data_IF_819379679343
#
_entry.id   IF_819379679343
#
_cell.length_a   1.000
_cell.length_b   1.000
_cell.length_c   1.000
_cell.angle_alpha   90.00
_cell.angle_beta   90.00
_cell.angle_gamma   90.00
#
_symmetry.space_group_name_H-M   'P 1'
#
loop_
_entity.id
_entity.type
_entity.pdbx_description
1 polymer ?
#
# COMPACT_ATOMS: atom_id res chain seq x y z
N UNK A 1 0.46 8.05 3.93
CA UNK A 1 1.44 9.24 3.58
C UNK A 1 2.19 9.88 3.48
N UNK A 2 3.10 8.55 3.85
CA UNK A 2 4.49 8.90 3.44
C UNK A 2 5.15 8.70 1.80
N UNK A 3 4.26 7.32 1.61
CA UNK A 3 4.01 7.13 -0.08
C UNK A 3 3.73 7.62 -0.77
N UNK A 4 2.68 8.57 -1.01
CA UNK A 4 2.12 9.85 -0.79
C UNK A 4 2.68 10.70 -1.73
N UNK A 5 3.28 11.66 -0.80
CA UNK A 5 4.15 12.72 -0.23
C UNK A 5 5.83 12.32 -1.02
N UNK A 6 6.22 11.10 -0.49
CA UNK A 6 7.36 10.90 -0.74
C UNK A 6 8.04 10.78 -2.14
N UNK A 7 7.01 9.43 -2.58
CA UNK A 7 7.26 9.03 -4.23
C UNK A 7 7.14 9.79 -5.19
N UNK A 8 7.75 10.60 -6.13
CA UNK A 8 8.56 11.28 -6.95
C UNK A 8 7.46 11.89 -7.64
N UNK A 9 6.40 11.06 -8.01
CA UNK A 9 5.01 11.14 -8.86
C UNK A 9 4.09 11.21 -8.20
N UNK A 10 3.96 11.43 -6.80
CA UNK A 10 2.58 11.65 -5.53
C UNK A 10 1.57 11.25 -5.87
N UNK A 11 1.86 9.55 -5.84
CA UNK A 11 0.28 8.93 -6.27
C UNK A 11 -0.84 9.21 -5.08
N UNK A 12 -2.25 10.23 -5.92
CA UNK A 12 -2.90 10.37 -4.83
C UNK A 12 -3.00 11.62 -4.20
N UNK A 13 -1.94 12.43 -4.30
CA UNK A 13 -1.89 13.84 -3.43
C UNK A 13 -2.72 14.98 -4.72
N UNK A 14 -3.45 15.65 -3.35
CA UNK A 14 -4.30 16.44 -3.66
C UNK A 14 -3.10 18.08 -4.17
N UNK A 15 -2.35 18.14 -3.14
CA UNK A 15 -1.38 19.16 -3.39
C UNK A 15 -0.70 19.09 -4.76
N UNK A 16 -0.01 17.95 -5.07
CA UNK A 16 0.72 17.51 -6.74
C UNK A 16 -0.36 17.62 -7.69
N UNK A 17 -2.23 17.85 -7.44
CA UNK A 17 -3.06 17.04 -8.37
C UNK A 17 -2.46 15.82 -9.06
N UNK A 18 -2.42 14.98 -8.63
CA UNK A 18 -1.91 13.67 -8.94
C UNK A 18 -2.99 13.05 -8.25
N UNK A 19 -4.02 12.70 -8.75
CA UNK A 19 -5.15 11.43 -8.38
C UNK A 19 -4.55 9.99 -8.75
N UNK A 20 -5.29 9.34 -7.85
CA UNK A 20 -5.53 8.10 -8.07
C UNK A 20 -7.21 7.86 -9.78
N UNK A 21 -7.25 6.85 -10.01
CA UNK A 21 -7.97 6.60 -11.17
C UNK A 21 -8.60 5.11 -10.47
N UNK A 22 -9.79 4.72 -9.95
CA UNK A 22 -10.70 3.74 -9.55
C UNK A 22 -10.15 2.47 -11.16
N UNK A 23 -9.65 1.06 -10.16
CA UNK A 23 -10.25 0.10 -10.75
C UNK A 23 -11.25 -0.58 -11.11
N UNK A 24 -12.13 -0.48 -11.82
CA UNK A 24 -13.43 -1.14 -11.56
C UNK A 24 -12.99 -2.76 -11.58
N UNK A 25 -12.65 -3.20 -12.35
CA UNK A 25 -12.34 -4.56 -12.73
C UNK A 25 -11.52 -5.20 -11.58
N UNK A 26 -12.78 -6.58 -11.42
CA UNK A 26 -11.67 -6.78 -10.35
C UNK A 26 -10.64 -7.98 -10.56
N UNK A 27 -10.47 -8.40 -11.45
CA UNK A 27 -9.55 -9.60 -12.10
C UNK A 27 -8.74 -8.59 -12.70
N UNK A 28 -8.18 -7.76 -12.89
CA UNK A 28 -7.25 -6.15 -13.15
C UNK A 28 -7.24 -5.93 -11.60
N UNK A 29 -7.81 -5.49 -10.74
CA UNK A 29 -7.39 -5.49 -9.26
C UNK A 29 -6.80 -6.77 -8.69
N UNK A 30 -7.38 -7.95 -8.99
CA UNK A 30 -6.02 -9.37 -8.42
C UNK A 30 -5.32 -9.35 -9.06
N UNK A 31 -5.09 -9.36 -10.51
CA UNK A 31 -4.07 -8.97 -11.28
C UNK A 31 -2.86 -8.14 -10.34
N UNK A 32 -3.13 -6.97 -9.96
CA UNK A 32 -2.19 -5.69 -9.83
C UNK A 32 -1.83 -6.44 -8.47
N UNK A 33 -2.85 -6.89 -7.29
CA UNK A 33 -2.09 -7.35 -6.33
C UNK A 33 -1.35 -8.20 -6.62
N UNK A 34 -1.43 -9.33 -7.02
CA UNK A 34 -0.53 -10.56 -7.24
C UNK A 34 0.38 -10.26 -8.20
N UNK A 35 0.90 -9.06 -8.72
CA UNK A 35 2.21 -8.34 -8.71
C UNK A 35 3.05 -8.20 -7.33
N UNK A 36 2.39 -6.79 -7.08
CA UNK A 36 2.91 -6.20 -5.80
C UNK A 36 2.73 -6.95 -4.44
N UNK A 37 1.69 -7.77 -3.91
CA UNK A 37 1.95 -8.34 -2.77
C UNK A 37 1.12 -10.06 -2.85
N UNK A 38 1.67 -10.74 -3.83
CA UNK A 38 1.21 -11.79 -4.05
C UNK A 38 1.16 -12.75 -2.49
N UNK A 39 0.23 -13.81 -2.51
CA UNK A 39 -0.09 -14.48 -1.26
C UNK A 39 0.77 -15.58 -0.75
N UNK A 40 1.87 -15.37 -2.04
CA UNK A 40 2.84 -16.65 -1.98
C UNK A 40 3.58 -16.97 -3.18
N UNK A 41 4.71 -17.74 -2.88
CA UNK A 41 5.58 -17.54 -4.36
C UNK A 41 7.26 -16.94 -3.65
N UNK A 42 8.22 -16.60 -4.99
CA UNK A 42 9.40 -16.52 -4.63
C UNK A 42 9.20 -14.46 -4.17
N UNK A 43 8.20 -13.98 -4.72
CA UNK A 43 8.05 -12.70 -4.62
C UNK A 43 7.16 -12.08 -3.99
N UNK A 44 6.45 -13.17 -2.61
CA UNK A 44 5.81 -13.10 -1.54
C UNK A 44 6.28 -11.89 -0.44
N UNK A 45 6.21 -10.60 0.03
CA UNK A 45 6.36 -9.99 0.55
C UNK A 45 7.11 -11.06 1.74
N UNK A 46 8.23 -10.98 2.08
CA UNK A 46 8.53 -11.10 3.79
C UNK A 46 8.66 -10.79 4.61
N UNK A 47 7.30 -11.38 6.02
CA UNK A 47 6.77 -10.18 6.42
C UNK A 47 7.11 -9.96 7.81
N UNK A 48 8.00 -8.46 7.97
CA UNK A 48 8.78 -7.91 9.29
C UNK A 48 8.56 -8.19 10.71
N UNK A 49 9.55 -9.00 10.98
CA UNK A 49 9.38 -9.72 12.26
C UNK A 49 8.61 -8.07 13.31
N UNK A 50 9.58 -6.81 13.32
CA UNK A 50 9.03 -6.04 13.82
C UNK A 50 7.56 -5.15 13.47
N UNK A 51 6.79 -5.49 12.32
CA UNK A 51 5.82 -5.10 11.95
C UNK A 51 4.73 -5.69 13.46
N UNK A 52 3.86 -4.56 14.00
CA UNK A 52 2.87 -5.33 14.95
C UNK A 52 1.78 -5.68 14.52
N UNK A 53 1.65 -7.02 14.98
CA UNK A 53 0.50 -8.13 14.70
C UNK A 53 -0.58 -7.83 15.50
N UNK A 54 -1.35 -8.56 14.91
CA UNK A 54 -3.15 -8.66 15.13
C UNK A 54 -3.37 -9.63 15.66
N UNK A 55 -3.41 -9.03 17.17
CA UNK A 55 -3.36 -10.64 18.03
C UNK A 55 -4.61 -11.47 18.18
N UNK A 56 -5.86 -10.64 17.55
CA UNK A 56 -7.03 -10.61 17.54
C UNK A 56 -7.45 -11.87 16.27
N UNK A 57 -6.45 -12.02 15.02
CA UNK A 57 -6.40 -12.80 14.19
C UNK A 57 -6.07 -14.02 14.56
N UNK A 58 -5.94 -14.89 14.11
CA UNK A 58 -5.50 -16.44 13.85
C UNK A 58 -4.46 -16.43 12.43
N UNK A 59 -5.10 -15.97 11.31
CA UNK A 59 -4.61 -15.36 10.06
C UNK A 59 -4.54 -14.44 9.67
N UNK A 60 -3.63 -14.31 8.87
CA UNK A 60 -3.36 -12.54 8.08
C UNK A 60 -2.96 -11.72 9.25
N UNK A 61 -2.17 -12.01 10.87
CA UNK A 61 -1.95 -11.12 11.87
C UNK A 61 -1.00 -9.71 11.09
N UNK A 62 -0.28 -10.45 10.40
CA UNK A 62 0.54 -9.36 9.50
C UNK A 62 0.19 -9.30 8.35
N UNK A 63 0.23 -8.33 7.28
CA UNK A 63 -0.18 -8.62 5.92
C UNK A 63 0.66 -7.97 4.48
N UNK A 64 0.82 -7.95 3.54
CA UNK A 64 1.20 -6.97 2.88
C UNK A 64 -0.03 -6.10 2.63
N UNK A 65 0.33 -5.01 2.40
CA UNK A 65 -0.68 -3.63 2.14
C UNK A 65 0.77 -2.87 0.85
N UNK A 66 -0.62 -2.61 0.06
CA UNK A 66 0.56 -1.54 -1.45
C UNK A 66 -0.24 -0.46 -1.80
N UNK A 67 0.49 0.44 -2.30
CA UNK A 67 0.41 1.79 -2.72
C UNK A 67 1.06 1.99 -3.96
N UNK A 68 0.78 2.76 -4.90
CA UNK A 68 -1.00 2.68 -5.33
C UNK A 68 -1.96 1.14 -4.49
N UNK A 69 -2.92 1.22 -3.90
CA UNK A 69 -3.68 0.55 -4.02
C UNK A 69 -4.34 -0.48 -5.05
N UNK A 70 -4.03 -1.57 -5.02
CA UNK A 70 -4.44 -2.50 -6.34
C UNK A 70 -5.59 -2.23 -7.34
N UNK A 71 -7.17 -1.83 -6.17
CA UNK A 71 -7.93 -1.38 -7.22
C UNK A 71 -7.97 0.21 -7.57
N UNK A 72 -6.52 0.73 -8.01
CA UNK A 72 -6.55 1.81 -8.75
C UNK A 72 -5.71 1.11 -10.05
N UNK A 73 -5.70 2.28 -10.85
CA UNK A 73 -5.34 2.33 -12.26
C UNK A 73 -3.99 2.57 -11.99
N UNK A 74 -3.10 3.36 -11.02
CA UNK A 74 -2.39 3.77 -10.32
C UNK A 74 -1.10 2.80 -9.93
N UNK A 75 -1.85 1.26 -9.30
CA UNK A 75 -1.47 0.34 -9.17
C UNK A 75 0.41 0.03 -9.39
N UNK A 76 1.12 -0.82 -8.54
CA UNK A 76 2.25 -0.60 -8.95
C UNK A 76 2.58 -2.36 -9.98
N UNK A 77 1.09 -2.93 -10.37
CA UNK A 77 0.83 -3.95 -10.71
C UNK A 77 0.88 -3.55 -11.94
N UNK A 78 0.12 -2.10 -12.53
CA UNK A 78 -0.25 -1.61 -13.37
C UNK A 78 1.13 -0.64 -14.57
N UNK A 79 2.03 -0.40 -13.64
CA UNK A 79 3.00 0.15 -13.88
C UNK A 79 4.01 -0.40 -14.89
N UNK A 80 4.13 0.38 -15.47
CA UNK A 80 5.29 -0.11 -16.47
C UNK A 80 6.96 -0.21 -15.77
N UNK A 81 7.38 -1.89 -16.15
CA UNK A 81 9.13 -2.13 -15.68
C UNK A 81 8.74 -2.26 -14.10
N UNK A 82 7.53 -2.53 -13.83
CA UNK A 82 7.36 -3.38 -12.04
C UNK A 82 6.49 -4.88 -12.87
N UNK A 83 7.02 -5.81 -12.77
CA UNK A 83 7.01 -7.45 -12.69
C UNK A 83 7.24 -8.04 -11.32
N UNK A 84 7.21 -7.51 -10.30
CA UNK A 84 7.20 -8.06 -9.07
C UNK A 84 7.68 -7.10 -7.91
N UNK A 85 6.94 -7.16 -6.83
CA UNK A 85 6.62 -6.48 -5.65
C UNK A 85 8.06 -5.91 -4.66
N UNK A 86 9.38 -6.77 -5.07
CA UNK A 86 10.55 -6.40 -4.87
C UNK A 86 10.92 -5.32 -5.03
N UNK A 87 10.17 -4.82 -6.55
CA UNK A 87 10.89 -3.82 -7.28
C UNK A 87 10.24 -1.76 -6.65
N UNK A 88 8.86 -2.44 -5.64
CA UNK A 88 8.51 -1.18 -5.11
C UNK A 88 9.16 -1.15 -3.66
N UNK A 89 9.22 0.44 -3.26
CA UNK A 89 9.66 0.33 -1.73
C UNK A 89 9.11 -0.53 -1.06
N UNK A 90 9.84 -0.84 0.02
CA UNK A 90 9.85 -1.76 0.76
C UNK A 90 9.91 -1.21 2.47
N UNK A 91 8.63 -1.84 2.98
CA UNK A 91 8.39 -1.07 4.45
C UNK A 91 7.55 -2.13 5.49
N UNK A 92 7.64 -1.50 6.93
CA UNK A 92 6.77 -1.93 7.91
C UNK A 92 5.88 -1.10 8.66
N UNK A 93 4.82 -1.35 9.08
CA UNK A 93 4.37 -0.89 10.42
C UNK A 93 4.54 -1.63 11.20
N UNK A 94 4.88 -0.44 12.37
CA UNK A 94 4.67 -0.73 14.06
C UNK A 94 4.33 0.48 14.66
N UNK A 95 3.64 0.05 16.23
CA UNK A 95 2.92 1.01 16.97
C UNK A 95 4.48 0.55 18.37
N UNK A 96 4.89 1.89 17.87
CA UNK A 96 6.17 2.17 19.32
C UNK A 96 5.35 2.10 20.84
N UNK A 97 6.47 2.49 21.58
CA UNK A 97 6.21 2.32 22.51
C UNK A 97 5.44 3.48 23.38
N UNK A 98 5.61 4.89 22.32
CA UNK A 98 4.83 5.93 22.95
C UNK A 98 3.25 5.68 22.15
N UNK A 99 2.73 4.62 21.73
CA UNK A 99 1.26 4.29 21.29
C UNK A 99 0.82 4.56 19.63
N UNK A 100 1.82 5.52 19.11
CA UNK A 100 1.74 6.05 18.06
C UNK A 100 2.22 5.03 16.70
N UNK A 101 1.83 4.83 15.76
CA UNK A 101 1.83 3.93 14.66
C UNK A 101 2.68 4.91 13.41
N UNK A 102 3.76 3.75 13.35
CA UNK A 102 5.07 4.53 12.36
C UNK A 102 5.14 3.96 10.88
N UNK A 103 5.57 3.99 9.97
CA UNK A 103 6.00 3.78 9.15
C UNK A 103 7.60 3.49 8.72
N UNK A 104 8.06 2.51 9.18
CA UNK A 104 9.47 2.70 8.58
C UNK A 104 10.24 1.82 7.32
N UNK A 105 11.28 2.38 6.93
CA UNK A 105 12.02 1.28 5.49
C UNK A 105 12.51 0.27 6.27
N UNK A 106 11.90 -1.14 5.41
CA UNK A 106 12.61 -2.31 5.77
C UNK A 106 14.10 -1.98 4.81
N UNK A 107 15.48 -2.35 5.34
CA UNK A 107 16.57 -2.32 4.58
C UNK A 107 17.16 -3.74 5.29
N UNK A 108 16.01 -5.08 5.25
CA UNK A 108 16.88 -5.95 5.28
C UNK A 108 17.09 -6.28 3.91
N UNK A 109 18.28 -7.50 3.61
CA UNK A 109 18.12 -7.93 2.50
C UNK A 109 17.55 -8.61 2.08
N UNK A 110 17.18 -8.95 0.85
CA UNK A 110 18.31 -7.99 -0.44
C UNK A 110 17.47 -6.26 -0.58
N UNK A 111 16.42 -6.18 0.25
CA UNK A 111 16.20 -4.25 -0.34
C UNK A 111 16.88 -3.47 0.31
N UNK A 112 16.86 -2.32 -0.74
CA UNK A 112 18.22 -1.26 -0.56
C UNK A 112 17.62 -0.13 0.30
N UNK A 113 17.72 0.87 0.56
CA UNK A 113 17.33 2.12 1.01
C UNK A 113 16.43 2.71 -0.16
N UNK A 114 14.57 3.82 0.24
CA UNK A 114 14.46 3.67 -0.94
C UNK A 114 14.97 4.88 -1.63
N UNK A 115 15.15 5.25 -2.86
CA UNK A 115 15.07 5.88 -4.01
C UNK A 115 14.20 7.21 -4.38
N UNK A 116 13.06 6.89 -3.49
CA UNK A 116 11.59 7.69 -3.76
C UNK A 116 11.49 7.81 -5.38
N UNK A 117 11.78 6.91 -6.26
CA UNK A 117 11.84 6.78 -7.25
C UNK A 117 10.60 5.59 -7.91
N UNK A 118 10.80 5.25 -6.73
CA UNK A 118 9.67 3.42 -7.22
C UNK A 118 8.73 3.82 -7.18
N UNK A 119 7.58 2.81 -8.77
CA UNK A 119 6.42 3.29 -9.24
C UNK A 119 5.59 2.56 -7.97
N UNK A 120 6.06 1.94 -6.91
CA UNK A 120 4.60 1.78 -6.33
C UNK A 120 5.71 1.40 -4.78
N UNK A 121 5.00 1.03 -3.74
CA UNK A 121 5.36 0.78 -2.26
C UNK A 121 4.66 -0.51 -2.13
N UNK A 122 5.38 -1.51 -0.99
CA UNK A 122 4.30 -2.46 0.35
C UNK A 122 4.82 -2.53 0.74
N UNK A 123 4.33 -2.67 1.94
CA UNK A 123 4.39 -2.83 3.46
C UNK A 123 3.82 -4.32 4.23
N UNK A 124 4.56 -4.42 5.64
CA UNK A 124 4.21 -5.44 6.60
C UNK A 124 3.63 -4.73 7.09
N UNK A 125 2.03 -5.18 7.61
CA UNK A 125 1.19 -4.21 7.92
C UNK A 125 -0.02 -4.82 8.89
N UNK A 126 -0.06 -3.95 10.04
CA UNK A 126 -0.91 -4.96 10.74
C UNK A 126 -2.79 -5.01 10.05
N UNK A 127 -3.41 -6.89 10.48
CA UNK A 127 -4.13 -7.38 9.70
C UNK A 127 -4.80 -6.42 9.65
N UNK A 128 -5.57 -6.20 11.00
CA UNK A 128 -6.82 -5.31 10.97
C UNK A 128 -7.42 -4.10 10.51
N UNK A 129 -6.04 -3.33 10.43
CA UNK A 129 -5.73 -1.97 10.26
C UNK A 129 -5.49 -2.23 8.65
N UNK A 130 -4.89 -2.80 7.90
CA UNK A 130 -4.90 -3.08 6.50
C UNK A 130 -6.33 -3.57 5.99
N UNK A 131 -6.82 -4.29 6.46
CA UNK A 131 -8.32 -4.81 5.94
C UNK A 131 -9.57 -3.67 6.26
N UNK A 132 -9.39 -2.96 7.72
CA UNK A 132 -9.91 -1.86 7.55
C UNK A 132 -10.28 -0.57 6.89
N UNK A 133 -9.03 -0.56 6.43
CA UNK A 133 -8.36 0.36 5.34
C UNK A 133 -9.21 -0.03 3.86
N UNK A 134 -8.90 -0.94 3.08
CA UNK A 134 -9.40 -1.73 2.20
C UNK A 134 -11.30 -1.74 2.30
N UNK A 135 -11.64 -1.67 3.51
CA UNK A 135 -13.25 -1.67 3.52
C UNK A 135 -13.99 -0.43 3.34
N UNK A 136 -12.77 0.58 4.20
CA UNK A 136 -13.19 2.22 3.94
C UNK A 136 -13.59 2.44 2.35
N UNK A 137 -11.81 2.05 2.09
CA UNK A 137 -12.16 2.46 0.39
C UNK A 137 -12.67 2.06 -0.37
N UNK A 138 -13.65 0.36 -0.42
CA UNK A 138 -14.28 -0.20 -0.96
C UNK A 138 -15.94 0.53 -0.99
N UNK A 139 -15.91 0.54 0.58
CA UNK A 139 -16.89 1.47 1.01
C UNK A 139 -17.06 3.02 0.28
N UNK A 140 -16.12 3.86 0.33
CA UNK A 140 -15.83 5.47 -0.47
C UNK A 140 -16.36 4.82 -1.76
N UNK A 141 -16.32 3.88 -2.68
CA UNK A 141 -16.18 4.02 -4.00
C UNK A 141 -17.89 3.44 -4.63
N UNK A 142 -18.31 2.71 -3.39
CA UNK A 142 -20.00 2.86 -3.15
C UNK A 142 -20.69 4.14 -3.28
N UNK A 143 -20.28 4.68 -1.84
CA UNK A 143 -21.16 5.88 -0.97
C UNK A 143 -20.78 6.74 -2.55
N UNK A 144 -20.07 7.13 -3.03
CA UNK A 144 -19.53 7.69 -4.32
C UNK A 144 -20.09 7.46 -5.29
N UNK A 145 -20.83 6.52 -5.49
CA UNK A 145 -20.46 5.60 -6.95
C UNK A 145 -19.54 6.31 -8.30
N UNK A 146 -18.77 5.69 -7.71
CA UNK A 146 -17.38 5.44 -8.49
C UNK A 146 -17.98 4.84 -9.80
N UNK A 147 -17.46 5.53 -11.14
CA UNK A 147 -17.16 4.46 -12.18
C UNK A 147 -15.57 4.06 -12.24
N UNK A 148 -15.54 3.35 -13.35
CA UNK A 148 -14.10 3.11 -13.65
C UNK A 148 -13.35 3.90 -14.16
N UNK A 149 -12.41 4.51 -13.92
CA UNK A 149 -11.34 5.69 -14.26
C UNK A 149 -12.08 6.77 -13.65
N UNK A 150 -12.44 6.76 -12.47
CA UNK A 150 -12.89 8.45 -11.51
C UNK A 150 -11.56 8.53 -10.47
N UNK A 151 -11.32 9.82 -10.96
CA UNK A 151 -10.39 10.30 -10.24
C UNK A 151 -10.75 10.58 -8.51
N UNK A 152 -9.79 9.81 -7.62
CA UNK A 152 -10.18 10.71 -6.61
C UNK A 152 -8.66 10.39 -5.85
N UNK A 153 -8.67 11.37 -4.60
CA UNK A 153 -7.52 11.60 -3.95
C UNK A 153 -7.53 10.86 -2.43
N UNK A 154 -6.37 10.85 -2.17
CA UNK A 154 -5.77 10.28 -0.66
C UNK A 154 -5.67 11.16 0.62
N UNK A 155 -6.76 11.63 1.45
CA UNK A 155 -6.68 12.30 2.43
C UNK A 155 -6.43 10.83 3.97
N UNK A 156 -5.63 11.67 4.64
CA UNK A 156 -5.49 10.70 5.91
C UNK A 156 -5.17 11.59 6.66
N UNK A 157 -5.98 12.31 7.90
CA UNK A 157 -6.23 13.20 8.84
C UNK A 157 -5.26 12.70 9.78
N UNK A 158 -4.24 13.25 10.07
CA UNK A 158 -3.26 12.78 11.46
C UNK A 158 -2.14 11.85 11.41
N UNK A 159 -1.69 11.77 10.35
CA UNK A 159 -0.51 11.04 10.35
C UNK A 159 1.24 11.89 10.13
N UNK A 160 1.01 12.74 10.83
CA UNK A 160 2.59 12.88 11.32
C UNK A 160 3.73 12.19 11.90
N UNK A 161 4.96 12.42 11.12
CA UNK A 161 5.96 11.64 11.60
C UNK A 161 6.67 12.64 12.34
N UNK A 162 7.52 11.66 13.33
CA UNK A 162 8.44 12.88 14.30
C UNK A 162 9.65 13.51 13.28
#
# INVERSE_FOLDING_TARGET
MEMRDKLDWHPGSKAHNSPLHREFDKDKAKANRAVVCPDGGQYALDLHPLATSDQNKVNGQVQCDEYAFAASKESGGSQAGVTNGSQCLQAYARKDADGKWRLYDDLRPPNTAPTYTEKCARASMHGGQNERAGSRLSGFYTKQRMLDDDAYFIDVPGLVRP
#
